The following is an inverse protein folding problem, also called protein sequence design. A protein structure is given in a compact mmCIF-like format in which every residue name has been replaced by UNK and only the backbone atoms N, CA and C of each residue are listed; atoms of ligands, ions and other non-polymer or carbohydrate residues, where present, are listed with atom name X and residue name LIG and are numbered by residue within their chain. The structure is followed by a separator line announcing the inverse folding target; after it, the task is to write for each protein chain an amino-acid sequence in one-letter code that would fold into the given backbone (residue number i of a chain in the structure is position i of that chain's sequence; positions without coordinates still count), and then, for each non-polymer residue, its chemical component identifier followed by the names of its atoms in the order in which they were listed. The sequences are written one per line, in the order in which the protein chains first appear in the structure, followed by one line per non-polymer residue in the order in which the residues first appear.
data_IF_375619106728
#
_entry.id   IF_375619106728
#
_cell.length_a   1.000
_cell.length_b   1.000
_cell.length_c   1.000
_cell.angle_alpha   90.00
_cell.angle_beta   90.00
_cell.angle_gamma   90.00
#
_symmetry.space_group_name_H-M   'P 1'
#
loop_
_entity.id
_entity.type
_entity.pdbx_description
1 polymer ?
#
# COMPACT_ATOMS: atom_id res chain seq x y z
N UNK A 1 -7.15 11.98 17.63
CA UNK A 1 -6.62 10.97 16.91
C UNK A 1 -5.86 11.53 15.53
N UNK A 2 -4.47 11.66 15.64
CA UNK A 2 -3.65 11.73 14.68
C UNK A 2 -3.76 11.20 13.71
N UNK A 3 -3.77 11.67 12.33
CA UNK A 3 -3.89 10.85 10.47
C UNK A 3 -2.60 10.57 10.32
N UNK A 4 -1.18 11.44 10.96
CA UNK A 4 -0.15 11.36 10.80
C UNK A 4 0.49 10.38 10.13
N UNK A 5 1.36 9.72 9.13
CA UNK A 5 2.02 8.14 9.03
C UNK A 5 2.79 7.90 10.15
N UNK A 6 2.79 7.00 10.07
CA UNK A 6 3.96 6.07 11.62
C UNK A 6 5.14 5.51 10.06
N UNK A 7 6.33 5.70 10.57
CA UNK A 7 7.15 5.28 9.62
C UNK A 7 8.68 4.75 10.42
N UNK A 8 8.92 3.68 10.44
CA UNK A 8 10.04 3.15 10.48
C UNK A 8 10.97 2.67 9.33
N UNK A 9 12.46 2.36 9.98
CA UNK A 9 13.66 1.95 9.08
C UNK A 9 14.06 0.75 9.77
N UNK A 10 14.32 -0.05 8.66
CA UNK A 10 15.01 -1.25 9.13
C UNK A 10 15.69 -1.68 7.95
N UNK A 11 17.21 -2.16 8.04
CA UNK A 11 18.00 -2.71 6.97
C UNK A 11 17.73 -1.71 5.67
N UNK A 12 17.95 -1.17 6.10
CA UNK A 12 17.70 -0.08 4.49
C UNK A 12 16.19 0.28 4.21
N UNK A 13 15.23 -0.14 4.13
CA UNK A 13 14.28 -0.07 4.31
C UNK A 13 13.11 0.68 5.20
N UNK A 14 12.31 1.16 4.37
CA UNK A 14 11.63 2.33 5.17
C UNK A 14 10.02 1.81 4.86
N UNK A 15 9.48 1.57 6.22
CA UNK A 15 8.13 1.09 6.28
C UNK A 15 7.26 2.63 6.53
N UNK A 16 6.20 2.70 6.39
CA UNK A 16 4.88 3.39 6.24
C UNK A 16 3.72 2.84 6.52
N UNK A 17 2.84 4.11 7.43
CA UNK A 17 1.41 3.16 7.49
C UNK A 17 0.25 4.53 7.40
N UNK A 18 -0.39 4.27 7.29
CA UNK A 18 -1.68 5.23 6.98
C UNK A 18 -0.89 6.26 5.47
N UNK A 19 0.31 6.09 5.09
CA UNK A 19 0.34 6.93 3.53
C UNK A 19 -0.28 6.43 2.72
N UNK A 20 -0.75 6.95 1.45
CA UNK A 20 -1.08 6.57 -0.26
C UNK A 20 0.12 6.82 -0.50
N UNK A 21 0.77 5.87 -1.14
CA UNK A 21 1.89 6.09 -2.46
C UNK A 21 1.04 6.35 -3.53
N UNK A 22 2.19 7.66 -4.16
CA UNK A 22 1.75 7.65 -6.03
C UNK A 22 1.45 6.77 -6.79
N UNK A 23 0.74 7.10 -7.20
CA UNK A 23 -0.26 6.29 -8.60
C UNK A 23 1.21 5.62 -9.65
N UNK A 24 1.95 5.95 -9.66
CA UNK A 24 3.10 5.76 -10.36
C UNK A 24 3.77 4.30 -9.81
N UNK A 25 4.40 4.76 -8.56
CA UNK A 25 4.74 3.72 -7.15
C UNK A 25 4.40 2.48 -7.58
N UNK A 26 2.36 2.71 -7.09
CA UNK A 26 1.57 1.51 -6.88
C UNK A 26 1.31 0.91 -8.40
N UNK A 27 1.76 1.39 -9.39
CA UNK A 27 1.34 0.76 -10.77
C UNK A 27 2.62 -0.20 -10.96
N UNK A 28 4.04 0.45 -10.49
CA UNK A 28 5.34 0.15 -10.71
C UNK A 28 5.26 -1.74 -9.72
N UNK A 29 5.07 -1.47 -8.94
CA UNK A 29 4.85 -2.83 -7.52
C UNK A 29 3.88 -3.44 -8.36
N UNK A 30 2.97 -3.42 -8.56
CA UNK A 30 1.57 -4.25 -8.77
C UNK A 30 2.18 -4.79 -10.26
N UNK A 31 2.65 -4.04 -11.18
CA UNK A 31 3.14 -4.74 -12.56
C UNK A 31 4.23 -5.97 -12.01
N UNK A 32 5.14 -5.69 -11.61
CA UNK A 32 6.73 -6.19 -10.76
C UNK A 32 6.01 -7.48 -9.90
N UNK A 33 5.12 -7.66 -9.78
CA UNK A 33 4.70 -8.91 -9.20
C UNK A 33 3.31 -10.03 -9.53
N UNK A 34 3.42 -9.43 -10.90
CA UNK A 34 2.52 -9.79 -11.93
C UNK A 34 0.97 -9.66 -11.69
N UNK A 35 0.38 -8.75 -11.13
CA UNK A 35 -1.15 -7.93 -10.43
C UNK A 35 -1.08 -7.30 -11.66
N UNK A 36 -1.37 -7.60 -12.84
CA UNK A 36 -1.42 -6.49 -14.16
C UNK A 36 -3.02 -5.49 -14.61
N UNK A 37 -3.57 -6.90 -13.56
CA UNK A 37 -5.04 -6.97 -14.34
C UNK A 37 -5.61 -5.80 -13.23
N UNK A 38 -4.77 -5.26 -11.93
CA UNK A 38 -5.16 -4.14 -10.93
C UNK A 38 -4.95 -3.11 -11.87
N UNK A 39 -3.72 -3.08 -12.38
CA UNK A 39 -2.94 -1.38 -13.34
C UNK A 39 -3.34 -1.24 -14.75
N UNK A 40 -4.67 -2.08 -14.91
CA UNK A 40 -5.62 -2.05 -16.14
C UNK A 40 -6.72 -0.56 -15.73
N UNK A 41 -7.02 -0.72 -14.69
CA UNK A 41 -7.77 0.50 -14.34
C UNK A 41 -7.37 0.96 -13.05
N UNK A 42 -6.51 2.14 -13.31
CA UNK A 42 -5.44 2.51 -12.06
C UNK A 42 -6.29 3.36 -11.06
N UNK A 43 -7.10 4.47 -11.29
CA UNK A 43 -8.56 4.96 -10.80
C UNK A 43 -9.22 4.26 -9.67
N UNK A 44 -9.64 2.93 -10.06
CA UNK A 44 -10.63 2.22 -9.15
C UNK A 44 -9.20 1.43 -7.91
N UNK A 45 -8.33 1.53 -8.75
CA UNK A 45 -7.39 0.46 -7.62
C UNK A 45 -6.97 2.01 -6.76
N UNK A 46 -6.49 2.92 -6.99
CA UNK A 46 -6.10 4.47 -6.36
C UNK A 46 -7.43 4.46 -5.41
N UNK A 47 -8.64 4.31 -5.69
CA UNK A 47 -9.49 4.59 -4.87
C UNK A 47 -9.74 3.72 -3.58
N UNK A 48 -9.48 2.32 -4.39
CA UNK A 48 -9.40 0.77 -2.87
C UNK A 48 -8.18 1.31 -2.05
N UNK A 49 -7.13 1.65 -2.35
CA UNK A 49 -6.28 2.34 -1.53
C UNK A 49 -6.92 3.12 -0.43
N UNK A 50 -7.42 3.94 -0.90
CA UNK A 50 -8.01 5.22 -0.16
C UNK A 50 -9.06 4.85 0.51
N UNK A 51 -9.55 3.91 0.26
CA UNK A 51 -10.71 3.83 0.74
C UNK A 51 -10.65 2.44 1.83
N UNK A 52 -9.10 1.96 1.80
CA UNK A 52 -8.52 0.71 2.72
C UNK A 52 -8.55 1.96 4.34
N UNK A 53 -9.02 0.42 5.15
CA UNK A 53 -8.46 0.99 6.85
C UNK A 53 -7.14 1.23 6.99
N UNK A 54 -6.04 1.05 6.44
CA UNK A 54 -4.57 1.04 6.52
C UNK A 54 -4.13 0.13 5.31
N UNK A 55 -3.54 1.24 4.92
CA UNK A 55 -2.02 1.27 4.24
C UNK A 55 -0.52 1.00 4.47
N UNK A 56 0.10 -0.09 4.54
CA UNK A 56 1.66 0.05 4.99
C UNK A 56 2.22 -0.48 4.06
N UNK A 57 3.42 0.78 3.52
CA UNK A 57 4.13 0.50 2.31
C UNK A 57 5.67 0.20 2.65
N UNK A 58 6.03 -0.15 1.84
CA UNK A 58 7.98 -0.49 2.37
C UNK A 58 8.65 0.39 1.23
N UNK A 59 9.42 1.37 1.27
CA UNK A 59 10.30 1.45 0.44
C UNK A 59 12.25 1.35 0.47
N UNK A 60 12.73 0.81 -0.64
CA UNK A 60 14.14 0.91 -0.78
C UNK A 60 14.68 2.14 -1.31
N UNK A 61 15.04 2.91 -0.95
CA UNK A 61 15.07 4.47 -0.87
C UNK A 61 13.65 5.35 -1.39
N UNK A 62 13.33 5.55 -2.84
CA UNK A 62 12.89 6.00 -3.20
C UNK A 62 11.79 4.89 -4.28
N UNK A 63 12.54 3.66 -4.10
CA UNK A 63 11.34 2.49 -4.53
C UNK A 63 10.42 1.92 -3.78
N UNK A 64 9.21 2.10 -4.33
CA UNK A 64 8.30 1.10 -3.79
C UNK A 64 8.34 -0.32 -3.79
N UNK A 65 8.64 -1.24 -2.62
CA UNK A 65 8.96 -2.22 -2.90
C UNK A 65 8.41 -3.09 -2.09
N UNK A 66 7.06 -2.85 -1.42
CA UNK A 66 6.58 -3.57 -0.34
C UNK A 66 5.08 -2.99 -0.26
N UNK A 67 3.63 -3.73 -0.35
CA UNK A 67 2.61 -2.98 -0.23
C UNK A 67 1.67 -3.90 0.88
N UNK A 68 1.23 -3.58 2.08
CA UNK A 68 -0.16 -4.36 2.61
C UNK A 68 -1.16 -3.45 2.95
N UNK A 69 -2.58 -3.69 2.68
CA UNK A 69 -3.95 -3.27 2.60
C UNK A 69 -4.88 -3.99 3.52
N UNK A 70 -5.19 -3.04 3.89
CA UNK A 70 -6.06 -3.73 5.27
C UNK A 70 -7.58 -3.36 4.92
N UNK A 71 -8.53 -3.75 5.06
CA UNK A 71 -10.18 -3.49 5.38
C UNK A 71 -10.50 -3.73 5.83
N UNK A 72 -11.06 -2.50 6.73
CA UNK A 72 -12.25 -3.14 7.65
C UNK A 72 -13.55 -2.13 7.86
N UNK A 73 -14.62 -2.54 8.70
CA UNK A 73 -15.73 -1.85 8.94
C UNK A 73 -15.42 -1.18 10.04
N UNK A 74 -14.47 -1.40 10.84
CA UNK A 74 -13.76 -0.18 11.73
C UNK A 74 -14.29 -1.00 13.47
N UNK A 75 -15.02 -1.76 13.11
CA UNK A 75 -15.79 -2.15 14.23
C UNK A 75 -15.39 -4.40 14.50
N UNK A 76 -15.58 -4.86 13.75
CA UNK A 76 -15.42 -6.02 14.16
C UNK A 76 -14.67 -7.03 13.20
N UNK A 77 -14.37 -6.24 12.12
CA UNK A 77 -13.54 -7.41 10.75
C UNK A 77 -12.81 -6.38 10.55
N UNK A 78 -11.66 -6.93 10.37
CA UNK A 78 -10.51 -6.56 9.62
C UNK A 78 -9.68 -7.60 8.39
N UNK A 79 -9.84 -7.32 7.68
CA UNK A 79 -9.11 -8.46 6.37
C UNK A 79 -8.05 -7.47 5.22
N UNK A 80 -6.97 -8.82 5.64
CA UNK A 80 -5.91 -7.94 5.13
C UNK A 80 -6.39 -8.44 3.44
N UNK A 81 -5.96 -7.36 2.41
CA UNK A 81 -6.45 -7.51 1.32
C UNK A 81 -5.53 -7.93 0.27
N UNK A 82 -4.85 -7.07 0.24
CA UNK A 82 -3.52 -7.43 -0.64
C UNK A 82 -2.01 -7.11 0.04
N UNK A 83 -1.24 -8.09 -0.05
CA UNK A 83 -0.05 -8.41 0.44
C UNK A 83 1.08 -8.55 -1.04
N UNK A 84 1.90 -7.70 -1.38
CA UNK A 84 2.55 -7.12 -2.52
C UNK A 84 4.04 -7.05 -2.03
N UNK A 85 4.97 -7.95 -2.41
CA UNK A 85 6.67 -7.85 -2.37
C UNK A 85 7.11 -8.11 -3.33
N UNK A 86 7.95 -6.89 -3.51
CA UNK A 86 9.23 -7.12 -5.15
C UNK A 86 10.00 -7.76 -4.66
#
# INVERSE_FOLDING_TARGET
MTDSPIAADRDGIRYLSGAIPAADDVRALYDAVGWSAYTADMDTLMGGLQGSATVVTAFDGGRLVGLARVVSDGHTIAYLQDILVD
#
